data_IF_639362652154
#
_entry.id   IF_639362652154
#
_cell.length_a   1.000
_cell.length_b   1.000
_cell.length_c   1.000
_cell.angle_alpha   90.00
_cell.angle_beta   90.00
_cell.angle_gamma   90.00
#
_symmetry.space_group_name_H-M   'P 1'
#
loop_
_entity.id
_entity.type
_entity.pdbx_description
1 polymer ?
#
# COMPACT_ATOMS: atom_id res chain seq x y z
N UNK A 1 12.70 2.09 -12.50
CA UNK A 1 11.93 2.14 -10.99
C UNK A 1 11.70 0.67 -11.01
N UNK A 2 11.64 0.35 -9.60
CA UNK A 2 11.28 -0.96 -9.93
C UNK A 2 9.98 -1.72 -9.40
N UNK A 3 8.59 -2.22 -9.94
CA UNK A 3 7.49 -2.23 -10.03
C UNK A 3 6.96 -2.68 -8.82
N UNK A 4 7.90 -3.80 -7.75
CA UNK A 4 7.51 -4.44 -6.65
C UNK A 4 8.21 -4.69 -5.78
N UNK A 5 8.48 -3.93 -4.59
CA UNK A 5 9.36 -3.84 -3.76
C UNK A 5 8.87 -4.89 -1.93
N UNK A 6 10.14 -5.54 -1.45
CA UNK A 6 9.48 -6.33 -0.46
C UNK A 6 9.75 -5.46 0.67
N UNK A 7 8.73 -5.54 1.56
CA UNK A 7 9.13 -4.65 2.89
C UNK A 7 8.77 -5.84 4.31
N UNK A 8 9.51 -5.76 4.87
CA UNK A 8 9.57 -7.20 6.11
C UNK A 8 9.40 -8.40 5.65
N UNK A 9 9.62 -8.84 4.28
CA UNK A 9 9.98 -9.82 3.75
C UNK A 9 8.89 -10.09 3.14
N UNK A 10 7.69 -9.26 3.28
CA UNK A 10 6.41 -9.31 2.63
C UNK A 10 6.76 -8.62 1.09
N UNK A 11 6.15 -9.21 0.07
CA UNK A 11 5.79 -8.57 -1.12
C UNK A 11 4.84 -7.14 -1.16
N UNK A 12 5.19 -6.00 -1.77
CA UNK A 12 4.52 -5.15 -2.36
C UNK A 12 4.01 -4.46 -3.64
N UNK A 13 3.00 -4.40 -4.57
CA UNK A 13 3.18 -3.69 -5.27
C UNK A 13 2.89 -2.49 -5.56
N UNK A 14 3.91 -1.55 -6.62
CA UNK A 14 3.93 -0.11 -7.01
C UNK A 14 2.04 -0.14 -7.21
N UNK A 15 1.60 1.21 -6.83
CA UNK A 15 0.25 1.69 -7.05
C UNK A 15 0.53 2.32 -8.69
N UNK A 16 1.86 2.33 -9.47
CA UNK A 16 2.25 3.18 -10.50
C UNK A 16 2.11 4.67 -10.69
N UNK A 17 1.12 5.45 -9.26
CA UNK A 17 2.16 7.20 -9.41
C UNK A 17 3.06 7.12 -8.54
N UNK A 18 3.44 8.03 -9.09
CA UNK A 18 4.47 9.02 -8.55
C UNK A 18 3.90 10.24 -7.56
N UNK A 19 4.62 10.48 -6.52
CA UNK A 19 3.91 11.45 -5.98
C UNK A 19 4.85 12.70 -5.63
N UNK A 20 4.74 13.86 -5.72
CA UNK A 20 5.75 15.03 -5.37
C UNK A 20 5.92 15.08 -3.94
N UNK A 21 4.93 15.39 -3.06
CA UNK A 21 5.04 15.23 -1.76
C UNK A 21 4.45 14.77 -0.70
N UNK A 22 5.43 14.81 0.15
CA UNK A 22 5.02 13.52 1.52
C UNK A 22 3.31 13.42 1.99
N UNK A 23 2.81 14.42 1.55
CA UNK A 23 1.19 14.53 2.27
C UNK A 23 0.75 13.79 1.11
N UNK A 24 0.55 13.81 0.06
CA UNK A 24 0.04 13.35 -1.30
C UNK A 24 0.18 11.57 -1.50
N UNK A 25 1.29 11.26 -1.06
CA UNK A 25 1.74 9.93 -0.64
C UNK A 25 0.98 9.13 0.36
N UNK A 26 1.20 10.37 1.28
CA UNK A 26 0.60 9.76 2.77
C UNK A 26 -0.97 9.38 2.49
N UNK A 27 -1.76 10.05 1.81
CA UNK A 27 -3.47 10.31 1.95
C UNK A 27 -3.78 8.98 0.89
N UNK A 28 -2.89 8.60 -0.25
CA UNK A 28 -3.19 7.57 -0.66
C UNK A 28 -2.75 6.73 -0.19
N UNK A 29 -2.07 6.00 0.25
CA UNK A 29 -1.16 5.55 2.01
C UNK A 29 -2.31 5.04 2.90
N UNK A 30 -3.00 6.12 3.11
CA UNK A 30 -4.11 6.02 4.05
C UNK A 30 -5.37 5.46 3.84
N UNK A 31 -5.62 5.80 2.45
CA UNK A 31 -6.95 5.91 1.51
C UNK A 31 -6.50 4.05 1.19
N UNK A 32 -5.30 3.61 1.14
CA UNK A 32 -5.49 2.32 0.38
C UNK A 32 -5.61 1.31 1.85
N UNK A 33 -5.10 1.56 2.96
CA UNK A 33 -5.44 1.04 4.31
C UNK A 33 -6.73 0.93 4.91
N UNK A 34 -7.59 2.04 4.39
CA UNK A 34 -8.88 1.77 4.86
C UNK A 34 -10.07 0.93 3.62
N UNK A 35 -8.86 0.24 2.89
CA UNK A 35 -9.65 -0.33 1.75
C UNK A 35 -9.09 -1.52 2.04
N UNK A 36 -9.00 -2.37 3.17
CA UNK A 36 -8.23 -3.30 3.33
C UNK A 36 -7.10 -3.36 2.57
N UNK A 37 -5.84 -2.95 2.32
CA UNK A 37 -4.46 -2.89 1.78
C UNK A 37 -3.63 -2.81 2.95
N UNK A 38 -2.37 -3.05 3.00
CA UNK A 38 -0.97 -2.74 3.97
C UNK A 38 -0.72 -2.03 2.62
N UNK A 39 -0.42 -0.61 2.79
CA UNK A 39 0.25 0.56 2.11
C UNK A 39 1.51 1.39 2.89
N UNK A 40 2.56 1.21 2.03
CA UNK A 40 3.84 1.69 1.99
C UNK A 40 4.41 2.98 1.56
N UNK A 41 4.89 4.04 2.44
CA UNK A 41 5.27 4.65 1.13
C UNK A 41 7.04 4.83 1.24
N UNK A 42 7.70 5.11 -0.07
CA UNK A 42 8.85 5.19 -0.36
C UNK A 42 9.39 6.20 -0.98
N UNK A 43 10.28 6.80 -0.56
CA UNK A 43 11.10 8.00 -0.95
C UNK A 43 12.39 7.28 -2.21
N UNK A 44 12.38 7.87 -3.05
CA UNK A 44 13.77 7.84 -4.23
C UNK A 44 13.75 8.93 -5.19
N UNK A 45 14.93 9.46 -5.42
CA UNK A 45 15.17 10.58 -6.37
C UNK A 45 14.36 11.70 -6.04
N UNK A 46 13.64 12.12 -5.29
CA UNK A 46 13.13 13.41 -4.56
C UNK A 46 11.87 13.26 -4.59
N UNK A 47 10.84 11.96 -5.27
CA UNK A 47 9.46 11.46 -5.79
C UNK A 47 9.44 10.71 -4.58
N UNK A 48 8.01 10.51 -4.01
CA UNK A 48 7.27 9.23 -3.01
C UNK A 48 6.56 8.19 -4.15
N UNK A 49 6.43 7.38 -3.56
CA UNK A 49 5.92 6.24 -3.96
C UNK A 49 4.96 4.97 -3.25
N UNK A 50 3.50 4.96 -3.85
CA UNK A 50 3.28 4.13 -2.60
C UNK A 50 3.30 2.83 -3.01
N UNK A 51 3.20 1.59 -2.37
CA UNK A 51 3.54 0.11 -2.49
C UNK A 51 2.38 -0.09 -1.32
N UNK A 52 1.57 -1.21 -2.35
CA UNK A 52 0.07 -1.89 -1.68
C UNK A 52 0.36 -3.40 -1.46
N UNK A 53 -0.47 -3.91 -0.84
CA UNK A 53 -0.57 -5.17 -0.50
C UNK A 53 -2.11 -5.23 0.23
N UNK A 54 -2.40 -6.44 -1.17
CA UNK A 54 -3.98 -7.17 -0.54
C UNK A 54 -3.87 -7.75 0.91
N UNK A 55 -4.25 -7.17 2.14
CA UNK A 55 -4.69 -7.61 3.70
C UNK A 55 -6.22 -9.13 3.00
N UNK A 56 -5.86 -10.45 3.00
CA UNK A 56 -6.67 -10.97 3.23
C UNK A 56 -7.76 -10.60 4.83
N UNK A 57 -8.55 -9.81 4.20
CA UNK A 57 -9.63 -9.68 5.34
C UNK A 57 -9.97 -10.91 5.42
N UNK A 58 -9.87 -12.16 6.62
CA UNK A 58 -10.35 -12.86 7.24
C UNK A 58 -12.15 -12.73 6.76
N UNK A 59 -13.04 -12.72 5.83
CA UNK A 59 -13.90 -13.27 5.97
C UNK A 59 -14.43 -13.73 6.95
N UNK A 60 -15.37 -13.31 7.93
CA UNK A 60 -16.01 -13.46 9.18
C UNK A 60 -17.21 -13.94 8.49
N UNK A 61 -17.06 -15.45 8.44
CA UNK A 61 -17.58 -16.57 8.79
C UNK A 61 -18.59 -16.41 9.56
N UNK A 62 -19.61 -15.38 9.47
CA UNK A 62 -20.79 -15.81 10.67
C UNK A 62 -21.40 -17.19 10.73
N UNK A 63 -20.99 -17.44 11.57
CA UNK A 63 -21.63 -19.02 11.75
C UNK A 63 -23.08 -18.87 12.17
N UNK A 64 -23.82 -19.13 10.83
CA UNK A 64 -25.41 -19.50 11.16
C UNK A 64 -25.77 -20.52 11.83
N UNK A 65 -26.48 -19.87 12.97
CA UNK A 65 -26.98 -21.12 14.45
C UNK A 65 -28.20 -20.95 13.98
#
# INVERSE_FOLDING_TARGET
>A
MEIARKFEGKKYMWDGAEYKDESEARAARESYASNGYDARTFQEGGAFYVFTRKLATEVKVESAT
#
